data_IF_656710700907
#
_entry.id   IF_656710700907
#
_cell.length_a   1.000
_cell.length_b   1.000
_cell.length_c   1.000
_cell.angle_alpha   90.00
_cell.angle_beta   90.00
_cell.angle_gamma   90.00
#
_symmetry.space_group_name_H-M   'P 1'
#
loop_
_entity.id
_entity.type
_entity.pdbx_description
1 polymer ?
#
# COMPACT_ATOMS: atom_id res chain seq x y z
N UNK A 1 -13.36 -6.76 32.16
CA UNK A 1 -13.95 -6.07 30.92
C UNK A 1 -13.14 -5.03 29.99
N UNK A 2 -13.09 -4.00 30.65
CA UNK A 2 -11.92 -3.10 30.38
C UNK A 2 -10.53 -3.62 29.51
N UNK A 3 -10.17 -4.72 30.26
CA UNK A 3 -9.02 -5.15 30.11
C UNK A 3 -8.75 -5.92 29.10
N UNK A 4 -9.94 -7.11 28.74
CA UNK A 4 -10.14 -7.65 27.34
C UNK A 4 -10.47 -6.43 26.22
N UNK A 5 -10.94 -5.80 26.22
CA UNK A 5 -11.26 -4.76 25.09
C UNK A 5 -9.88 -4.18 25.02
N UNK A 6 -8.77 -4.14 25.65
CA UNK A 6 -7.57 -3.62 25.22
C UNK A 6 -6.90 -4.28 24.96
N UNK A 7 -7.04 -5.82 25.22
CA UNK A 7 -6.25 -6.84 24.39
C UNK A 7 -6.85 -6.73 23.39
N UNK A 8 -8.07 -7.23 23.04
CA UNK A 8 -8.74 -7.09 21.56
C UNK A 8 -7.90 -6.10 20.48
N UNK A 9 -8.07 -5.25 20.91
CA UNK A 9 -8.09 -3.91 20.48
C UNK A 9 -6.24 -3.66 19.94
N UNK A 10 -5.30 -4.49 20.83
CA UNK A 10 -4.10 -4.57 20.39
C UNK A 10 -3.66 -5.64 19.61
N UNK A 11 -4.60 -6.75 19.82
CA UNK A 11 -4.42 -8.15 18.80
C UNK A 11 -5.05 -7.76 17.72
N UNK A 12 -6.45 -6.83 17.28
CA UNK A 12 -6.64 -6.50 15.65
C UNK A 12 -5.73 -5.01 14.83
N UNK A 13 -4.81 -4.19 16.25
CA UNK A 13 -3.78 -3.75 15.32
C UNK A 13 -2.24 -4.91 15.43
N UNK A 14 -2.26 -6.10 15.26
CA UNK A 14 -0.76 -6.38 15.51
C UNK A 14 -1.24 -7.73 13.89
N UNK A 15 -2.30 -7.97 13.36
CA UNK A 15 -2.86 -8.71 12.34
C UNK A 15 -2.62 -7.69 10.85
N UNK A 16 -2.59 -6.96 11.35
CA UNK A 16 -2.44 -5.98 10.06
C UNK A 16 -1.40 -5.67 9.42
N UNK A 17 0.10 -6.08 10.28
CA UNK A 17 1.23 -6.12 9.76
C UNK A 17 1.34 -7.74 8.90
N UNK A 18 0.96 -8.53 8.94
CA UNK A 18 1.33 -9.40 8.20
C UNK A 18 0.86 -9.75 6.67
N UNK A 19 -0.05 -9.14 6.66
CA UNK A 19 -0.82 -9.29 5.27
C UNK A 19 0.14 -8.46 3.82
N UNK A 20 0.67 -7.79 4.62
CA UNK A 20 1.61 -6.76 3.20
C UNK A 20 2.88 -7.35 2.58
N UNK A 21 2.83 -8.90 3.45
CA UNK A 21 4.71 -9.60 2.44
C UNK A 21 4.24 -10.74 1.39
N UNK A 22 3.16 -10.59 1.42
CA UNK A 22 2.22 -11.81 0.08
C UNK A 22 2.27 -11.27 -1.22
N UNK A 23 1.65 -10.12 -1.43
CA UNK A 23 2.02 -9.22 -2.21
C UNK A 23 3.71 -9.34 -3.23
N UNK A 24 4.46 -8.82 -2.39
CA UNK A 24 5.75 -8.90 -2.22
C UNK A 24 6.50 -10.77 -2.53
N UNK A 25 5.66 -11.41 -2.73
CA UNK A 25 6.36 -13.01 -2.84
C UNK A 25 6.13 -13.40 -4.16
N UNK A 26 5.79 -12.54 -5.31
CA UNK A 26 5.25 -12.82 -6.46
C UNK A 26 6.30 -12.95 -7.32
N UNK A 27 7.50 -11.77 -7.31
CA UNK A 27 8.59 -11.49 -8.07
C UNK A 27 9.67 -12.42 -7.67
N UNK A 28 9.97 -12.92 -6.51
CA UNK A 28 10.87 -14.10 -5.69
C UNK A 28 10.12 -15.55 -5.83
N UNK A 29 9.39 -15.89 -6.31
CA UNK A 29 8.71 -17.29 -6.40
C UNK A 29 9.80 -18.12 -7.56
N UNK A 30 9.81 -19.27 -7.72
CA UNK A 30 10.65 -20.37 -8.75
C UNK A 30 9.42 -19.78 -10.18
N UNK A 31 8.73 -19.12 -10.07
CA UNK A 31 7.86 -19.06 -11.51
C UNK A 31 7.32 -17.69 -11.32
N UNK A 32 8.29 -16.99 -10.82
CA UNK A 32 7.95 -15.25 -10.56
C UNK A 32 8.47 -14.74 -12.12
N UNK A 33 8.48 -13.70 -12.17
CA UNK A 33 8.26 -13.30 -13.63
C UNK A 33 10.08 -12.72 -13.74
N UNK A 34 10.41 -12.89 -12.36
CA UNK A 34 12.17 -12.64 -11.95
C UNK A 34 13.49 -13.48 -12.67
N UNK A 35 12.27 -14.86 -12.12
CA UNK A 35 13.16 -16.21 -12.00
C UNK A 35 12.47 -16.46 -13.54
N UNK A 36 11.32 -16.52 -14.34
CA UNK A 36 11.15 -16.73 -16.03
C UNK A 36 12.22 -16.37 -16.80
N UNK A 37 12.03 -14.93 -16.30
CA UNK A 37 13.33 -14.04 -17.66
C UNK A 37 15.00 -14.75 -17.05
N UNK A 38 15.47 -15.01 -15.87
CA UNK A 38 16.42 -15.26 -15.97
C UNK A 38 16.75 -16.74 -16.01
N UNK A 39 15.56 -17.69 -16.62
CA UNK A 39 15.68 -18.94 -17.08
C UNK A 39 15.68 -18.53 -18.58
N UNK A 40 15.37 -17.62 -19.16
CA UNK A 40 15.38 -17.55 -20.78
C UNK A 40 16.50 -16.49 -20.82
N UNK A 41 17.32 -15.80 -20.01
CA UNK A 41 18.90 -14.94 -20.12
C UNK A 41 19.73 -16.23 -20.51
N UNK A 42 19.63 -16.72 -19.26
CA UNK A 42 20.68 -17.76 -19.13
C UNK A 42 20.31 -18.46 -20.78
N UNK A 43 19.41 -19.24 -21.07
CA UNK A 43 19.16 -20.25 -22.32
C UNK A 43 19.64 -19.52 -23.52
N UNK A 44 19.32 -18.08 -23.54
CA UNK A 44 19.68 -17.36 -24.96
C UNK A 44 21.32 -16.78 -25.13
N UNK A 45 21.53 -16.72 -23.43
CA UNK A 45 22.82 -15.59 -23.39
C UNK A 45 22.56 -14.46 -23.49
N UNK A 46 21.77 -14.14 -23.46
CA UNK A 46 21.17 -12.48 -23.33
C UNK A 46 20.76 -11.65 -22.11
N UNK A 47 21.45 -11.42 -21.50
CA UNK A 47 21.51 -10.44 -20.20
C UNK A 47 20.72 -9.33 -20.03
N UNK A 48 20.46 -8.88 -21.78
CA UNK A 48 19.29 -7.79 -21.33
C UNK A 48 17.78 -7.83 -20.63
N UNK A 49 17.06 -8.86 -20.90
CA UNK A 49 16.15 -9.55 -20.18
C UNK A 49 16.09 -9.69 -18.89
N UNK A 50 17.09 -9.63 -17.99
CA UNK A 50 17.63 -9.78 -16.46
C UNK A 50 17.89 -8.10 -15.78
N UNK A 51 18.59 -7.60 -16.56
CA UNK A 51 19.32 -6.03 -16.56
C UNK A 51 17.73 -4.80 -16.27
N UNK A 52 16.53 -5.08 -16.82
CA UNK A 52 15.28 -4.76 -16.74
C UNK A 52 14.51 -5.11 -15.19
N UNK A 53 15.37 -5.71 -14.21
CA UNK A 53 14.44 -6.22 -13.15
C UNK A 53 15.41 -5.56 -12.28
N UNK A 54 16.37 -4.72 -12.42
CA UNK A 54 17.69 -4.02 -11.33
C UNK A 54 17.44 -2.53 -11.57
N UNK A 55 17.91 -1.87 -10.15
CA UNK A 55 18.13 -0.77 -10.20
C UNK A 55 19.42 -1.04 -11.13
N UNK A 56 19.92 0.34 -11.72
CA UNK A 56 21.15 0.96 -13.03
C UNK A 56 22.38 0.46 -12.10
N UNK A 57 22.57 1.05 -10.92
CA UNK A 57 23.54 0.91 -9.96
C UNK A 57 23.85 -0.18 -9.19
N UNK A 58 23.12 -1.63 -9.63
CA UNK A 58 23.38 -2.69 -9.48
C UNK A 58 23.82 -3.56 -10.68
N UNK A 59 24.04 -3.47 -11.66
CA UNK A 59 23.70 -3.79 -13.53
C UNK A 59 25.25 -4.47 -13.01
N UNK A 60 26.34 -3.93 -12.50
CA UNK A 60 27.60 -4.29 -13.15
C UNK A 60 27.51 -5.77 -11.96
N UNK A 61 27.42 -5.45 -10.74
CA UNK A 61 27.11 -7.00 -9.78
C UNK A 61 26.20 -8.34 -10.88
N UNK A 62 25.44 -7.72 -11.66
CA UNK A 62 24.56 -8.77 -12.13
C UNK A 62 24.98 -9.40 -13.38
N UNK A 63 25.49 -8.30 -14.48
CA UNK A 63 26.41 -8.66 -14.89
C UNK A 63 27.86 -9.21 -14.95
N UNK A 64 28.55 -9.34 -13.74
CA UNK A 64 29.54 -10.31 -13.58
C UNK A 64 29.22 -12.02 -12.97
N UNK A 65 27.90 -11.65 -12.07
CA UNK A 65 27.28 -12.68 -12.04
C UNK A 65 26.88 -14.00 -12.94
N UNK A 66 25.77 -13.11 -14.26
CA UNK A 66 25.75 -13.56 -15.27
C UNK A 66 26.60 -14.36 -16.21
N UNK A 67 27.62 -13.44 -16.16
CA UNK A 67 28.99 -14.40 -17.20
C UNK A 67 29.90 -15.43 -16.01
N UNK A 68 29.68 -15.39 -15.38
CA UNK A 68 30.49 -16.75 -14.19
C UNK A 68 29.83 -17.70 -14.23
N UNK A 69 28.31 -17.82 -14.37
CA UNK A 69 27.10 -18.51 -14.77
C UNK A 69 27.09 -19.34 -15.60
N UNK A 70 27.38 -18.24 -16.73
CA UNK A 70 27.53 -18.88 -18.12
C UNK A 70 28.96 -19.56 -18.41
N UNK A 71 29.67 -19.83 -17.42
CA UNK A 71 31.17 -20.21 -17.69
C UNK A 71 30.97 -21.02 -17.25
N UNK A 72 30.34 -21.38 -16.17
CA UNK A 72 30.27 -22.94 -15.25
C UNK A 72 29.32 -23.73 -15.73
N UNK A 73 27.93 -23.00 -15.84
CA UNK A 73 27.10 -23.73 -16.30
C UNK A 73 27.25 -24.68 -17.63
N UNK A 74 28.20 -24.50 -18.30
CA UNK A 74 28.48 -25.67 -19.35
C UNK A 74 29.34 -26.71 -19.69
N UNK A 75 29.69 -26.75 -17.97
CA UNK A 75 30.33 -27.85 -17.57
C UNK A 75 29.91 -29.35 -17.44
N UNK A 76 28.60 -29.52 -17.07
CA UNK A 76 28.16 -30.75 -16.61
C UNK A 76 26.53 -30.30 -16.35
N UNK A 77 25.93 -31.37 -16.29
CA UNK A 77 24.02 -31.39 -15.79
C UNK A 77 24.07 -30.55 -14.59
N UNK A 78 24.77 -31.24 -13.17
CA UNK A 78 24.98 -30.66 -11.86
C UNK A 78 25.93 -29.25 -11.95
N UNK A 79 26.69 -28.86 -12.67
CA UNK A 79 27.53 -27.80 -12.49
C UNK A 79 26.38 -26.63 -13.23
N UNK A 80 25.51 -26.69 -13.90
CA UNK A 80 24.59 -26.35 -14.94
C UNK A 80 23.31 -25.67 -13.52
N UNK A 81 22.61 -26.85 -12.97
CA UNK A 81 21.68 -26.61 -12.00
C UNK A 81 22.57 -25.47 -10.83
N UNK A 82 23.86 -25.83 -10.25
CA UNK A 82 24.30 -25.11 -9.33
C UNK A 82 24.83 -23.65 -9.50
N UNK A 83 24.51 -23.55 -10.46
CA UNK A 83 25.37 -21.98 -11.15
C UNK A 83 23.91 -21.45 -11.65
N UNK A 84 22.67 -22.10 -12.52
CA UNK A 84 21.89 -21.02 -12.43
C UNK A 84 21.02 -20.76 -11.14
N UNK A 85 21.26 -21.56 -9.78
CA UNK A 85 20.36 -21.26 -8.72
C UNK A 85 21.32 -20.11 -8.36
N UNK A 86 22.89 -19.78 -8.25
CA UNK A 86 23.76 -18.93 -7.92
C UNK A 86 22.66 -17.72 -8.75
N UNK A 87 22.82 -17.92 -9.69
CA UNK A 87 21.71 -16.81 -10.70
C UNK A 87 20.79 -16.57 -10.24
N UNK A 88 20.45 -16.84 -10.07
CA UNK A 88 18.70 -16.78 -9.74
C UNK A 88 18.51 -16.32 -7.76
N UNK A 89 19.41 -16.25 -7.24
CA UNK A 89 19.37 -16.22 -5.58
C UNK A 89 20.46 -14.82 -5.90
N UNK A 90 21.19 -14.52 -6.84
CA UNK A 90 21.65 -13.19 -6.69
C UNK A 90 20.69 -12.47 -7.00
N UNK A 91 20.03 -12.50 -8.76
CA UNK A 91 19.07 -11.95 -9.25
C UNK A 91 17.93 -11.53 -8.13
N UNK A 92 17.48 -12.03 -7.58
CA UNK A 92 16.32 -11.97 -7.03
C UNK A 92 16.43 -11.18 -5.31
N UNK A 93 17.90 -11.72 -4.93
CA UNK A 93 18.21 -10.73 -3.81
C UNK A 93 18.60 -9.27 -3.92
N UNK A 94 19.10 -8.65 -5.37
CA UNK A 94 18.99 -7.48 -5.86
C UNK A 94 18.19 -6.85 -5.94
N UNK A 95 17.58 -7.79 -6.68
CA UNK A 95 15.45 -7.14 -7.41
C UNK A 95 15.27 -6.73 -6.04
N UNK A 96 14.92 -7.84 -5.13
CA UNK A 96 14.25 -7.08 -3.94
C UNK A 96 15.01 -5.93 -3.09
N UNK A 97 16.62 -6.00 -2.95
CA UNK A 97 17.50 -4.81 -2.44
C UNK A 97 16.82 -3.31 -2.71
N UNK A 98 16.76 -3.41 -4.86
CA UNK A 98 15.93 -2.69 -5.36
C UNK A 98 14.64 -2.09 -4.94
N UNK A 99 13.74 -2.67 -4.28
CA UNK A 99 12.58 -2.33 -3.87
C UNK A 99 12.78 -2.14 -2.09
N UNK A 100 13.81 -1.95 -1.87
CA UNK A 100 14.09 -1.73 -0.35
C UNK A 100 13.07 -3.01 0.44
N UNK A 101 13.48 -4.22 0.26
CA UNK A 101 12.34 -5.43 0.88
C UNK A 101 13.85 -6.41 1.44
N UNK A 102 13.62 -6.84 2.07
CA UNK A 102 14.18 -7.76 2.55
C UNK A 102 14.58 -9.12 1.39
N UNK A 103 15.52 -10.03 1.60
CA UNK A 103 16.13 -11.60 0.38
C UNK A 103 15.44 -11.89 1.41
N UNK A 104 14.73 -13.28 1.59
CA UNK A 104 14.54 -14.39 2.69
C UNK A 104 14.57 -15.92 1.87
N UNK A 105 15.25 -15.51 0.63
CA UNK A 105 15.15 -16.82 -0.14
C UNK A 105 14.46 -16.90 -1.14
N UNK A 106 14.42 -17.67 -2.35
CA UNK A 106 13.59 -17.91 -3.58
C UNK A 106 12.34 -18.97 -2.72
N UNK A 107 11.08 -18.00 -3.06
CA UNK A 107 10.34 -19.37 -2.48
C UNK A 107 9.66 -20.00 -3.71
N UNK A 108 9.03 -21.13 -2.54
CA UNK A 108 8.22 -21.99 -3.43
C UNK A 108 7.76 -21.49 -4.24
N UNK A 109 6.37 -21.93 -4.98
CA UNK A 109 5.29 -21.50 -5.77
C UNK A 109 4.28 -21.26 -4.72
N UNK A 110 3.24 -20.50 -4.64
CA UNK A 110 1.78 -20.15 -3.91
C UNK A 110 0.96 -19.89 -4.56
N UNK A 111 0.10 -20.05 -3.96
CA UNK A 111 -1.49 -19.60 -5.08
C UNK A 111 -0.77 -17.92 -5.07
N UNK A 112 -1.15 -16.90 -6.16
CA UNK A 112 -0.86 -15.53 -6.47
C UNK A 112 -2.67 -15.35 -5.99
N UNK A 113 -2.30 -14.22 -5.23
CA UNK A 113 -3.02 -13.55 -4.67
C UNK A 113 -3.79 -12.87 -6.24
N UNK A 114 -5.36 -12.51 -5.95
CA UNK A 114 -6.24 -12.66 -7.40
C UNK A 114 -6.09 -11.35 -7.84
N UNK A 115 -6.01 -9.78 -6.55
CA UNK A 115 -5.28 -8.57 -7.99
C UNK A 115 -3.88 -9.07 -8.44
N UNK A 116 -3.12 -9.56 -8.00
CA UNK A 116 -2.24 -9.86 -8.88
C UNK A 116 -2.44 -10.70 -10.18
N UNK A 117 -2.79 -11.57 -10.09
CA UNK A 117 -3.05 -12.65 -10.95
C UNK A 117 -4.32 -11.97 -12.20
N UNK A 118 -4.57 -10.89 -11.48
CA UNK A 118 -5.99 -10.28 -12.71
C UNK A 118 -4.70 -9.12 -13.30
N UNK A 119 -3.77 -9.10 -12.86
CA UNK A 119 -2.82 -7.84 -13.18
C UNK A 119 -2.15 -8.29 -14.59
N UNK A 120 -1.37 -10.03 -13.83
CA UNK A 120 -1.19 -10.32 -15.15
C UNK A 120 -1.74 -10.76 -16.58
N UNK A 121 -2.43 -11.37 -15.83
CA UNK A 121 -3.60 -11.42 -17.37
C UNK A 121 -3.77 -10.61 -17.85
N UNK A 122 -4.15 -9.14 -17.45
CA UNK A 122 -5.07 -7.94 -17.79
C UNK A 122 -3.31 -7.37 -18.96
N UNK A 123 -1.64 -7.44 -18.62
CA UNK A 123 -1.17 -7.52 -19.10
C UNK A 123 -0.58 -8.50 -20.55
N UNK A 124 -0.65 -9.77 -20.59
CA UNK A 124 -0.98 -10.17 -21.36
C UNK A 124 -2.29 -10.34 -22.63
N UNK A 125 -3.21 -9.54 -21.90
CA UNK A 125 -4.35 -9.90 -22.79
C UNK A 125 -4.55 -8.27 -23.04
N UNK A 126 -3.77 -6.88 -22.88
CA UNK A 126 -3.62 -5.77 -23.11
C UNK A 126 -4.89 -5.16 -22.78
N UNK A 127 -5.76 -5.43 -21.72
CA UNK A 127 -6.83 -4.90 -21.37
C UNK A 127 -6.89 -5.28 -19.52
N UNK A 128 -7.47 -3.68 -18.64
CA UNK A 128 -7.77 -3.69 -17.80
C UNK A 128 -8.68 -4.25 -17.23
N UNK A 129 -9.66 -4.25 -17.75
CA UNK A 129 -10.96 -4.47 -17.72
C UNK A 129 -11.72 -5.83 -16.41
N UNK A 130 -10.66 -6.79 -16.54
CA UNK A 130 -11.39 -8.11 -15.68
C UNK A 130 -10.12 -7.17 -14.01
N UNK A 131 -9.51 -6.51 -13.98
CA UNK A 131 -8.99 -5.72 -13.01
C UNK A 131 -10.02 -5.14 -12.20
N UNK A 132 -10.38 -4.08 -13.15
CA UNK A 132 -11.23 -3.28 -12.87
C UNK A 132 -12.32 -3.67 -12.41
N UNK A 133 -13.27 -4.49 -12.88
CA UNK A 133 -14.19 -5.25 -12.27
C UNK A 133 -14.34 -6.40 -10.87
N UNK A 134 -12.90 -6.87 -10.42
CA UNK A 134 -12.61 -7.25 -9.32
C UNK A 134 -12.63 -6.26 -8.30
N UNK A 135 -12.18 -5.08 -8.88
CA UNK A 135 -11.83 -4.20 -7.28
C UNK A 135 -13.22 -3.39 -7.18
N UNK A 136 -14.10 -3.17 -8.72
CA UNK A 136 -15.25 -2.37 -8.39
C UNK A 136 -15.97 -3.66 -7.70
N UNK A 137 -16.21 -4.52 -7.55
CA UNK A 137 -16.98 -5.31 -6.84
C UNK A 137 -16.77 -5.90 -5.52
N UNK A 138 -15.66 -5.74 -5.20
CA UNK A 138 -15.27 -5.87 -3.71
C UNK A 138 -14.80 -4.42 -2.92
N UNK A 139 -15.19 -3.51 -4.08
CA UNK A 139 -15.52 -2.15 -3.04
C UNK A 139 -16.96 -1.79 -3.14
N UNK A 140 -17.93 -2.11 -4.11
CA UNK A 140 -19.10 -2.24 -3.71
C UNK A 140 -19.72 -2.83 -2.65
N UNK A 141 -19.08 -4.04 -2.52
CA UNK A 141 -19.94 -5.49 -1.49
C UNK A 141 -19.59 -4.42 -0.08
N UNK A 142 -18.24 -3.94 0.10
CA UNK A 142 -17.50 -3.39 1.23
C UNK A 142 -17.94 -1.90 1.71
N UNK A 143 -18.61 -1.31 0.62
CA UNK A 143 -19.08 -0.06 1.03
C UNK A 143 -20.49 -0.51 1.36
N UNK A 144 -21.33 -1.30 0.65
CA UNK A 144 -22.33 -1.45 1.55
C UNK A 144 -23.00 -2.24 2.26
N UNK A 145 -22.25 -2.85 2.75
CA UNK A 145 -22.08 -4.20 3.79
C UNK A 145 -21.70 -3.02 5.07
N UNK A 146 -20.87 -2.50 5.42
CA UNK A 146 -20.33 -1.45 6.19
C UNK A 146 -21.44 -0.27 6.28
N UNK A 147 -21.54 0.30 5.18
CA UNK A 147 -23.25 1.91 5.06
C UNK A 147 -24.14 0.99 5.92
N UNK A 148 -24.56 -0.27 5.68
CA UNK A 148 -26.03 -1.02 5.92
C UNK A 148 -25.63 -1.10 6.90
N UNK A 149 -24.40 -1.62 8.07
CA UNK A 149 -24.87 -1.73 9.49
C UNK A 149 -24.67 -0.33 10.21
N UNK A 150 -23.64 0.98 9.84
CA UNK A 150 -23.97 2.23 10.06
C UNK A 150 -25.41 2.59 10.22
N UNK A 151 -25.83 2.57 9.41
CA UNK A 151 -27.46 2.82 9.28
C UNK A 151 -28.45 2.07 10.23
N UNK A 152 -28.20 0.32 10.23
CA UNK A 152 -28.81 0.01 11.09
C UNK A 152 -28.51 0.45 12.74
N UNK A 153 -27.47 0.84 13.03
CA UNK A 153 -26.92 0.78 14.78
C UNK A 153 -27.87 2.65 14.72
N UNK A 154 -27.77 3.34 13.51
CA UNK A 154 -27.83 5.12 13.71
C UNK A 154 -29.50 4.98 14.55
N UNK A 155 -30.26 4.03 14.42
CA UNK A 155 -31.43 4.26 15.02
C UNK A 155 -31.40 3.93 16.43
N UNK A 156 -30.96 4.91 17.33
CA UNK A 156 -31.17 4.38 18.69
C UNK A 156 -31.79 5.18 19.64
N UNK A 157 -32.04 5.19 20.71
CA UNK A 157 -32.79 5.98 22.40
C UNK A 157 -31.34 7.06 22.22
N UNK A 158 -32.04 8.41 22.32
CA UNK A 158 -30.62 9.03 22.32
C UNK A 158 -30.69 9.64 24.14
N UNK A 159 -31.05 8.38 25.14
CA UNK A 159 -31.46 8.48 26.59
C UNK A 159 -30.01 7.02 26.43
N UNK A 160 -30.02 6.31 25.83
CA UNK A 160 -28.82 4.62 25.84
C UNK A 160 -27.84 5.46 25.13
N UNK A 161 -27.21 5.46 26.24
CA UNK A 161 -25.54 6.03 25.85
C UNK A 161 -24.78 4.63 25.11
N UNK A 162 -24.64 3.42 25.59
CA UNK A 162 -24.71 2.45 24.90
C UNK A 162 -24.67 1.83 23.97
N UNK A 163 -25.78 2.36 23.54
CA UNK A 163 -26.78 2.33 21.61
C UNK A 163 -25.62 3.30 21.05
N UNK A 164 -25.61 4.45 21.74
CA UNK A 164 -25.18 5.73 20.78
C UNK A 164 -23.62 5.09 20.38
N UNK A 165 -22.93 4.81 21.08
CA UNK A 165 -21.62 4.77 20.92
C UNK A 165 -21.70 3.32 19.90
N UNK A 166 -22.65 2.21 20.05
CA UNK A 166 -22.33 1.54 19.33
C UNK A 166 -22.30 2.01 17.36
N UNK A 167 -23.25 3.11 17.10
CA UNK A 167 -23.63 3.89 15.98
C UNK A 167 -22.31 4.37 15.86
N UNK A 168 -21.65 5.17 17.21
CA UNK A 168 -20.24 6.01 16.79
C UNK A 168 -19.59 4.90 16.06
N UNK A 169 -19.04 4.01 16.96
CA UNK A 169 -18.24 2.91 16.08
C UNK A 169 -18.62 2.28 15.05
N UNK A 170 -19.48 2.15 14.24
CA UNK A 170 -19.69 1.30 13.13
C UNK A 170 -19.65 2.81 12.18
N UNK A 171 -20.07 4.13 12.13
CA UNK A 171 -19.91 5.54 11.87
C UNK A 171 -18.85 5.34 11.65
N UNK A 172 -17.51 5.69 12.20
CA UNK A 172 -15.90 5.55 12.23
C UNK A 172 -15.06 3.92 11.71
N UNK A 173 -16.00 2.97 11.72
CA UNK A 173 -15.52 2.05 10.73
C UNK A 173 -15.89 2.65 8.97
N UNK A 174 -17.06 2.80 8.79
CA UNK A 174 -17.85 3.25 7.47
C UNK A 174 -16.55 4.41 7.09
N UNK A 175 -16.01 5.30 7.79
CA UNK A 175 -15.73 6.67 7.44
C UNK A 175 -14.25 5.84 7.10
N UNK A 176 -13.33 5.76 7.81
CA UNK A 176 -11.97 4.95 7.67
C UNK A 176 -11.67 3.82 6.36
N UNK A 177 -12.93 3.50 6.23
CA UNK A 177 -13.49 1.75 5.19
C UNK A 177 -13.33 2.84 3.65
N UNK A 178 -14.11 3.85 3.52
CA UNK A 178 -13.87 5.17 2.56
C UNK A 178 -13.04 5.83 2.01
N UNK A 179 -11.93 6.51 3.71
CA UNK A 179 -11.03 7.18 3.45
C UNK A 179 -9.44 6.47 3.06
N UNK A 180 -9.82 5.24 3.89
CA UNK A 180 -8.76 4.24 3.26
C UNK A 180 -8.97 3.67 1.79
N UNK A 181 -10.02 3.39 1.17
CA UNK A 181 -10.53 3.59 -0.07
C UNK A 181 -9.55 4.47 -1.19
N UNK A 182 -9.92 5.81 -1.01
CA UNK A 182 -9.51 7.10 -1.51
C UNK A 182 -8.29 7.30 -1.52
N UNK A 183 -7.95 7.24 0.06
CA UNK A 183 -5.98 7.09 -0.34
C UNK A 183 -5.52 6.36 -0.90
N UNK A 184 -5.63 5.38 -0.75
CA UNK A 184 -5.21 4.01 -1.63
C UNK A 184 -5.10 4.62 -3.38
N UNK A 185 -6.04 4.94 -3.48
CA UNK A 185 -6.26 4.80 -5.01
C UNK A 185 -5.63 6.76 -5.54
N UNK A 186 -5.33 7.45 -4.20
CA UNK A 186 -4.52 8.62 -4.42
C UNK A 186 -3.11 8.75 -4.74
N UNK A 187 -2.81 7.71 -3.01
CA UNK A 187 -1.18 7.72 -2.75
C UNK A 187 -0.76 6.33 -3.57
N UNK A 188 0.40 6.16 -4.52
CA UNK A 188 0.94 5.62 -4.48
C UNK A 188 2.14 5.07 -3.96
N UNK A 189 1.99 3.73 -3.77
CA UNK A 189 3.68 3.50 -2.79
C UNK A 189 4.48 3.56 -4.34
N UNK A 190 5.35 4.17 -3.94
CA UNK A 190 6.55 4.30 -4.61
C UNK A 190 7.39 3.29 -4.75
N UNK A 191 7.88 2.24 -5.68
CA UNK A 191 8.51 1.11 -5.65
C UNK A 191 9.78 1.83 -5.50
N UNK A 192 10.32 2.23 -4.62
CA UNK A 192 11.35 2.39 -4.39
C UNK A 192 11.55 4.17 -3.59
N UNK A 193 11.37 4.12 -2.51
CA UNK A 193 12.21 5.26 -1.31
C UNK A 193 12.91 6.26 -2.48
N UNK A 194 12.18 7.29 -2.70
CA UNK A 194 12.72 8.37 -3.41
C UNK A 194 13.32 9.36 -1.92
N UNK A 195 15.19 9.76 -2.30
CA UNK A 195 15.18 10.28 -0.90
C UNK A 195 14.54 11.47 -0.86
N UNK A 196 14.59 11.55 0.79
CA UNK A 196 13.93 12.27 1.12
C UNK A 196 14.17 13.56 0.69
N UNK A 197 12.66 14.86 0.32
CA UNK A 197 13.45 15.67 0.00
C UNK A 197 13.49 16.92 1.48
N UNK A 198 14.98 17.15 0.88
CA UNK A 198 15.70 18.15 2.23
C UNK A 198 14.99 19.57 1.84
N UNK A 199 14.36 20.19 3.15
CA UNK A 199 14.08 21.07 3.73
C UNK A 199 15.17 22.01 3.30
N UNK A 200 15.36 22.75 2.24
CA UNK A 200 16.11 23.90 2.74
C UNK A 200 15.81 25.13 2.66
N UNK A 201 16.26 26.33 3.57
CA UNK A 201 15.66 27.50 4.33
C UNK A 201 16.82 28.33 3.79
N UNK A 202 16.21 29.52 2.93
CA UNK A 202 17.43 30.81 3.18
C UNK A 202 17.39 31.30 2.21
N UNK A 203 16.95 32.30 1.41
CA UNK A 203 16.82 33.20 0.94
C UNK A 203 18.05 33.52 -0.81
N UNK A 204 17.67 34.53 -1.63
CA UNK A 204 17.69 35.65 -2.18
C UNK A 204 16.79 36.00 -3.39
N UNK A 205 16.24 37.45 -3.08
CA UNK A 205 15.48 38.49 -3.97
C UNK A 205 16.62 37.98 -5.50
N UNK A 206 15.87 38.30 -6.53
CA UNK A 206 15.71 39.04 -7.57
C UNK A 206 14.67 39.01 -8.75
N UNK A 207 14.11 40.43 -8.62
CA UNK A 207 12.50 40.81 -9.67
C UNK A 207 13.18 41.02 -10.93
N UNK A 208 12.36 39.98 -11.94
CA UNK A 208 11.56 41.02 -13.01
C UNK A 208 10.59 40.28 -13.29
N UNK A 209 9.44 41.61 -13.51
CA UNK A 209 7.87 41.39 -13.49
C UNK A 209 7.49 41.04 -15.40
N UNK A 210 7.17 39.47 -15.15
CA UNK A 210 6.06 39.36 -16.48
C UNK A 210 4.93 38.87 -16.31
N UNK A 211 3.55 39.93 -16.63
CA UNK A 211 2.43 39.42 -16.27
C UNK A 211 2.07 38.52 -17.78
N UNK A 212 1.66 37.17 -17.58
CA UNK A 212 0.15 37.13 -18.22
C UNK A 212 -1.03 36.47 -17.74
N UNK A 213 -2.47 36.69 -17.51
CA UNK A 213 -2.90 35.95 -18.01
C UNK A 213 -3.74 35.26 -16.99
N UNK A 214 -5.49 35.38 -16.66
CA UNK A 214 -6.44 34.96 -15.72
C UNK A 214 -6.43 33.37 -16.25
N UNK A 215 -6.08 32.57 -15.37
CA UNK A 215 -6.83 31.43 -15.36
C UNK A 215 -7.64 31.03 -13.93
N UNK A 216 -8.78 30.15 -13.99
CA UNK A 216 -9.43 30.44 -13.24
C UNK A 216 -9.10 29.47 -11.75
N UNK A 217 -9.10 30.09 -10.70
CA UNK A 217 -8.56 29.20 -9.68
C UNK A 217 -9.82 28.31 -9.11
N UNK A 218 -9.45 26.99 -9.06
CA UNK A 218 -10.10 25.92 -8.37
C UNK A 218 -9.78 26.26 -7.13
N UNK A 219 -10.82 26.43 -6.33
CA UNK A 219 -10.82 27.15 -4.82
C UNK A 219 -9.95 25.39 -4.11
N UNK A 220 -9.42 25.69 -3.63
CA UNK A 220 -8.52 24.33 -2.70
C UNK A 220 -9.25 24.02 -1.54
N UNK A 221 -10.20 23.33 -1.51
CA UNK A 221 -10.74 22.59 -0.44
C UNK A 221 -9.86 22.93 1.10
N UNK A 222 -10.14 24.04 1.84
CA UNK A 222 -9.61 24.49 3.05
C UNK A 222 -9.97 23.44 4.07
N UNK A 223 -9.33 22.54 4.37
CA UNK A 223 -9.32 21.19 5.22
C UNK A 223 -8.79 21.56 6.41
N UNK A 224 -8.42 22.51 6.99
CA UNK A 224 -8.20 23.15 8.05
C UNK A 224 -9.56 24.41 8.59
N UNK A 225 -10.62 25.04 7.71
CA UNK A 225 -11.68 25.20 8.45
C UNK A 225 -12.79 24.10 8.76
N UNK A 226 -12.55 22.89 7.97
CA UNK A 226 -13.62 21.78 8.80
C UNK A 226 -13.00 21.01 10.03
N UNK A 227 -11.77 21.03 9.81
CA UNK A 227 -10.87 20.78 11.22
C UNK A 227 -12.31 21.89 12.64
N UNK A 228 -11.66 22.92 12.59
CA UNK A 228 -12.13 23.72 13.15
C UNK A 228 -13.40 24.31 13.78
N UNK A 229 -14.17 23.62 12.16
CA UNK A 229 -15.94 23.53 12.36
C UNK A 229 -15.84 22.47 13.78
N UNK A 230 -15.12 20.72 13.18
CA UNK A 230 -15.54 19.93 14.33
C UNK A 230 -15.03 20.48 16.03
N UNK A 231 -13.86 20.75 15.64
CA UNK A 231 -13.17 21.28 16.95
C UNK A 231 -14.41 22.33 17.84
N UNK A 232 -14.40 22.94 16.79
CA UNK A 232 -15.67 23.76 17.95
C UNK A 232 -16.93 23.23 17.96
N UNK A 233 -17.33 22.36 17.34
CA UNK A 233 -19.34 21.34 17.90
C UNK A 233 -18.60 20.45 19.09
N UNK A 234 -17.47 19.77 19.23
CA UNK A 234 -17.35 19.02 20.22
C UNK A 234 -16.57 20.01 21.49
N UNK A 235 -16.18 21.29 21.38
CA UNK A 235 -16.17 22.10 22.57
C UNK A 235 -17.45 22.86 22.60
N UNK A 236 -18.88 23.03 22.61
CA UNK A 236 -20.01 23.24 22.49
C UNK A 236 -20.51 22.17 23.39
N UNK A 237 -20.45 21.15 22.64
CA UNK A 237 -21.44 19.83 23.20
C UNK A 237 -20.65 19.47 24.20
N UNK A 238 -19.08 19.36 24.85
CA UNK A 238 -18.65 19.46 26.53
C UNK A 238 -19.03 20.49 26.85
N UNK A 239 -19.20 22.03 26.89
CA UNK A 239 -19.84 22.84 27.57
C UNK A 239 -21.45 22.54 27.80
N UNK A 240 -22.36 22.53 26.95
CA UNK A 240 -23.36 21.80 27.64
C UNK A 240 -23.41 20.29 28.47
N UNK A 241 -22.92 19.62 28.40
CA UNK A 241 -22.53 18.47 28.79
C UNK A 241 -21.67 18.96 30.31
N UNK A 242 -21.01 20.15 30.62
CA UNK A 242 -20.77 20.54 32.05
C UNK A 242 -21.95 21.45 32.41
N UNK A 243 -22.45 22.02 32.22
CA UNK A 243 -23.25 23.08 32.67
C UNK A 243 -24.54 21.84 32.85
N UNK A 244 -25.46 21.20 31.89
CA UNK A 244 -25.85 20.19 32.23
C UNK A 244 -25.57 19.47 33.45
N UNK A 245 -24.61 19.25 33.87
CA UNK A 245 -24.11 18.21 35.47
C UNK A 245 -24.20 19.64 36.26
N UNK A 246 -24.46 20.46 36.21
CA UNK A 246 -23.88 21.54 37.56
C UNK A 246 -25.21 22.09 37.81
N UNK A 247 -26.57 21.98 36.64
CA UNK A 247 -28.22 22.16 37.14
C UNK A 247 -28.30 21.13 37.36
N UNK A 248 -27.89 19.76 37.26
CA UNK A 248 -29.02 18.66 38.24
C UNK A 248 -27.81 18.16 39.99
N UNK A 249 -26.89 19.39 40.09
CA UNK A 249 -26.42 19.07 41.81
C UNK A 249 -26.99 20.21 42.24
N UNK A 250 -27.66 21.08 41.83
CA UNK A 250 -28.29 22.13 43.01
C UNK A 250 -29.64 21.90 42.72
N UNK A 251 -30.60 20.37 42.45
CA UNK A 251 -32.19 20.28 42.82
C UNK A 251 -31.81 18.75 43.29
#
# INVERSE_FOLDING_TARGET
>A
MKMLFKIIVLITFFTTIISVQNAYSHCDTKSGPVIISAKEALKTGNINLVLIWVKPEAEEIIKKAFQQTIDVRKTNPKAQELADNYFFETLVRIHRQGEGAPYTGIKEDAEVEPPIQASDKALESGTGTEVLNMLNEHIQKGVSEKFKEMLNAKSYDENNVEAGREFVEKYVVFMHYVEGIYNAANKMPAHGASPAEKHEHGTTEHRTEVIPEKSHAISGHDTTGHLLIIVGTLLIIAVQIITSRKKKSIS
#
